data_IF_264346126619
#
_entry.id   IF_264346126619
#
_cell.length_a   1.000
_cell.length_b   1.000
_cell.length_c   1.000
_cell.angle_alpha   90.00
_cell.angle_beta   90.00
_cell.angle_gamma   90.00
#
_symmetry.space_group_name_H-M   'P 1'
#
loop_
_entity.id
_entity.type
_entity.pdbx_description
1 polymer ?
#
# COMPACT_ATOMS: atom_id res chain seq x y z
N UNK A 1 -13.04 -2.96 -34.74
CA UNK A 1 -13.08 -2.87 -33.18
C UNK A 1 -11.74 -2.85 -32.76
N UNK A 2 -11.06 -2.03 -32.44
CA UNK A 2 -9.89 -1.38 -32.46
C UNK A 2 -10.34 -2.19 -30.46
N UNK A 3 -9.69 -3.15 -30.30
CA UNK A 3 -9.48 -3.70 -28.81
C UNK A 3 -8.98 -2.33 -28.07
N UNK A 4 -10.00 -1.42 -27.25
CA UNK A 4 -8.53 -0.71 -26.43
C UNK A 4 -7.76 -1.54 -25.12
N UNK A 5 -6.11 -1.19 -25.40
CA UNK A 5 -5.13 -2.15 -24.21
C UNK A 5 -6.14 -2.03 -23.35
N UNK A 6 -5.99 -3.32 -22.60
CA UNK A 6 -6.23 -3.21 -21.18
C UNK A 6 -4.86 -2.85 -20.08
N UNK A 7 -5.29 -1.78 -19.85
CA UNK A 7 -4.39 -1.11 -19.03
C UNK A 7 -3.88 -2.31 -17.83
N UNK A 8 -2.54 -1.70 -17.80
CA UNK A 8 -1.63 -2.94 -16.58
C UNK A 8 -2.24 -2.27 -15.30
N UNK A 9 -2.92 -3.47 -14.66
CA UNK A 9 -2.88 -3.00 -12.78
C UNK A 9 -1.65 -2.38 -12.42
N UNK A 10 -1.31 -1.55 -12.07
CA UNK A 10 -0.50 -0.82 -10.63
C UNK A 10 -0.33 -1.78 -9.90
N UNK A 11 0.89 -2.04 -9.52
CA UNK A 11 1.12 -2.44 -8.14
C UNK A 11 0.36 -1.77 -7.13
N UNK A 12 0.12 -2.24 -5.64
CA UNK A 12 0.21 -1.38 -4.77
C UNK A 12 0.57 -1.64 -3.33
N UNK A 13 0.52 -1.16 -2.31
CA UNK A 13 0.49 -1.65 -0.76
C UNK A 13 -0.94 -1.85 -0.16
N UNK A 14 -0.79 -2.90 0.58
CA UNK A 14 -2.43 -3.09 1.03
C UNK A 14 -2.45 -1.85 1.90
N UNK A 15 -4.05 -1.85 1.71
CA UNK A 15 -4.61 -0.71 2.94
C UNK A 15 -4.73 -0.99 4.09
N UNK A 16 -3.77 0.01 5.17
CA UNK A 16 -3.66 -0.23 6.65
C UNK A 16 -5.14 -1.00 7.15
N UNK A 17 -5.47 -2.47 7.53
CA UNK A 17 -6.44 -3.06 8.29
C UNK A 17 -6.06 -3.38 9.95
N UNK A 18 -6.72 -3.58 10.33
CA UNK A 18 -6.91 -4.79 11.91
C UNK A 18 -6.42 -5.85 11.20
N UNK A 19 -5.85 -6.60 12.36
CA UNK A 19 -5.88 -7.85 12.29
C UNK A 19 -6.59 -9.26 12.46
N UNK A 20 -7.74 -8.77 11.82
CA UNK A 20 -8.85 -9.64 11.74
C UNK A 20 -8.73 -10.53 10.61
N UNK A 21 -8.78 -12.42 10.87
CA UNK A 21 -9.24 -13.07 9.81
C UNK A 21 -10.32 -12.61 9.03
N UNK A 22 -11.07 -12.42 9.59
CA UNK A 22 -12.18 -12.50 8.67
C UNK A 22 -12.46 -11.16 7.85
N UNK A 23 -11.46 -9.68 8.05
CA UNK A 23 -11.35 -8.90 7.27
C UNK A 23 -10.95 -8.57 6.23
N UNK A 24 -10.34 -7.41 5.71
CA UNK A 24 -9.90 -6.71 4.51
C UNK A 24 -8.28 -7.38 4.76
N UNK A 25 -7.37 -8.16 4.40
CA UNK A 25 -6.37 -9.23 4.13
C UNK A 25 -6.20 -8.79 3.04
N UNK A 26 -4.43 -8.55 2.76
CA UNK A 26 -3.69 -8.25 1.66
C UNK A 26 -4.19 -9.04 0.21
N UNK A 27 -4.47 -10.22 0.75
CA UNK A 27 -4.59 -11.55 -0.02
C UNK A 27 -5.94 -10.92 -0.72
N UNK A 28 -6.97 -11.00 0.40
CA UNK A 28 -8.46 -10.08 0.20
C UNK A 28 -8.39 -9.00 -0.66
N UNK A 29 -7.51 -8.06 -0.15
CA UNK A 29 -7.32 -6.57 -1.40
C UNK A 29 -7.08 -7.38 -2.88
N UNK A 30 -5.96 -7.72 -2.78
CA UNK A 30 -5.50 -8.19 -4.10
C UNK A 30 -6.61 -8.70 -4.98
N UNK A 31 -7.07 -9.86 -4.79
CA UNK A 31 -8.53 -10.71 -5.04
C UNK A 31 -9.73 -10.01 -5.34
N UNK A 32 -9.85 -8.72 -4.66
CA UNK A 32 -10.64 -8.39 -5.16
C UNK A 32 -10.67 -7.17 -6.78
N UNK A 33 -9.00 -6.50 -6.41
CA UNK A 33 -8.93 -5.97 -7.73
C UNK A 33 -8.90 -6.67 -9.17
N UNK A 34 -8.30 -8.32 -8.24
CA UNK A 34 -8.42 -9.21 -9.87
C UNK A 34 -9.54 -9.90 -10.40
N UNK A 35 -10.59 -9.63 -9.27
CA UNK A 35 -11.89 -9.95 -10.02
C UNK A 35 -13.01 -8.78 -10.32
N UNK A 36 -12.38 -7.57 -9.90
CA UNK A 36 -12.30 -6.23 -10.67
C UNK A 36 -12.79 -6.07 -12.17
N UNK A 37 -10.76 -6.65 -12.36
CA UNK A 37 -10.85 -6.79 -13.43
C UNK A 37 -11.22 -7.85 -14.39
N UNK A 38 -11.52 -9.09 -13.59
CA UNK A 38 -11.95 -10.21 -14.26
C UNK A 38 -13.65 -9.69 -14.59
N UNK A 39 -14.43 -9.16 -13.83
CA UNK A 39 -15.81 -9.49 -13.94
C UNK A 39 -16.71 -8.11 -14.35
N UNK A 40 -15.32 -6.87 -14.20
CA UNK A 40 -16.29 -5.31 -14.24
C UNK A 40 -17.01 -4.90 -13.43
N UNK A 41 -17.62 -5.56 -12.69
CA UNK A 41 -18.65 -5.62 -11.61
C UNK A 41 -17.76 -5.66 -10.34
N UNK A 42 -18.49 -4.42 -9.30
CA UNK A 42 -17.74 -4.35 -8.08
C UNK A 42 -18.81 -5.01 -7.28
N UNK A 43 -20.44 -5.38 -7.61
CA UNK A 43 -21.02 -6.83 -6.76
C UNK A 43 -20.25 -8.16 -7.18
N UNK A 44 -20.44 -8.26 -8.50
CA UNK A 44 -19.69 -9.50 -8.84
C UNK A 44 -18.36 -9.97 -7.98
N UNK A 45 -17.26 -9.22 -8.04
CA UNK A 45 -16.52 -9.08 -7.38
C UNK A 45 -15.99 -9.10 -5.35
N UNK A 46 -16.89 -8.64 -5.39
CA UNK A 46 -17.60 -8.54 -3.68
C UNK A 46 -18.19 -10.10 -3.48
N UNK A 47 -18.91 -10.48 -4.33
CA UNK A 47 -19.47 -11.86 -4.04
C UNK A 47 -18.38 -12.73 -4.26
N UNK A 48 -17.44 -13.12 -5.45
CA UNK A 48 -16.33 -13.65 -5.38
C UNK A 48 -15.45 -13.62 -4.27
N UNK A 49 -15.32 -12.63 -3.49
CA UNK A 49 -14.24 -12.26 -2.42
C UNK A 49 -15.12 -12.90 -1.34
N UNK A 50 -15.96 -12.95 -1.04
CA UNK A 50 -16.72 -12.87 0.38
C UNK A 50 -16.89 -11.97 1.17
N UNK A 51 -17.06 -10.52 0.40
CA UNK A 51 -16.92 -9.54 1.13
C UNK A 51 -18.20 -7.97 1.13
N UNK A 52 -18.50 -7.26 1.68
CA UNK A 52 -19.57 -6.65 1.33
C UNK A 52 -19.42 -5.46 0.36
N UNK A 53 -20.17 -5.37 -0.37
CA UNK A 53 -20.08 -3.84 -1.69
C UNK A 53 -19.78 -2.57 -0.54
N UNK A 54 -20.38 -2.30 0.90
CA UNK A 54 -19.88 -1.36 1.32
C UNK A 54 -18.60 -0.99 2.01
N UNK A 55 -18.44 -2.41 2.59
CA UNK A 55 -17.18 -2.75 2.98
C UNK A 55 -15.99 -2.40 2.14
N UNK A 56 -15.96 -2.65 0.90
CA UNK A 56 -15.14 -2.58 -0.05
C UNK A 56 -15.10 -1.07 -0.55
N UNK A 57 -16.03 -0.32 -0.52
CA UNK A 57 -15.90 1.17 -0.59
C UNK A 57 -15.42 1.91 0.47
N UNK A 58 -15.50 1.38 1.62
CA UNK A 58 -14.68 2.05 2.52
C UNK A 58 -13.59 1.97 3.13
N UNK A 59 -13.33 0.80 2.29
CA UNK A 59 -12.04 0.11 2.52
C UNK A 59 -10.79 1.36 1.51
N UNK A 60 -11.50 1.16 0.37
CA UNK A 60 -10.88 2.60 -0.87
C UNK A 60 -11.39 3.84 -0.64
N UNK A 61 -11.77 3.90 0.82
CA UNK A 61 -11.50 5.20 1.55
C UNK A 61 -10.55 5.67 2.49
N UNK A 62 -10.69 4.55 3.08
CA UNK A 62 -9.34 4.85 3.80
C UNK A 62 -8.51 5.53 3.63
N UNK A 63 -7.86 6.16 4.75
CA UNK A 63 -6.15 6.81 5.07
C UNK A 63 -5.35 5.29 4.63
N UNK A 64 -4.54 5.81 3.47
CA UNK A 64 -3.25 4.86 2.88
C UNK A 64 -3.58 3.95 1.77
N UNK A 65 -5.54 4.36 1.27
CA UNK A 65 -5.65 3.38 0.17
C UNK A 65 -5.61 3.95 -1.32
N UNK A 66 -4.67 5.03 -1.48
CA UNK A 66 -4.69 5.57 -2.41
C UNK A 66 -3.88 4.73 -3.71
N UNK A 67 -3.38 4.20 -3.47
CA UNK A 67 -2.66 2.94 -4.36
C UNK A 67 -3.44 1.74 -4.47
N UNK A 68 -4.73 1.57 -3.89
CA UNK A 68 -5.54 0.41 -3.98
C UNK A 68 -7.02 0.94 -4.57
N UNK A 69 -6.91 2.35 -4.53
CA UNK A 69 -7.72 3.01 -5.16
C UNK A 69 -7.47 3.29 -6.82
N UNK A 70 -6.24 3.37 -6.68
CA UNK A 70 -5.25 3.80 -8.46
C UNK A 70 -5.60 2.28 -9.28
N UNK A 71 -5.15 1.21 -8.36
CA UNK A 71 -5.69 -0.58 -8.88
C UNK A 71 -7.14 -1.01 -8.93
N UNK A 72 -7.48 -0.20 -8.67
CA UNK A 72 -9.01 -0.60 -8.62
C UNK A 72 -9.42 0.20 -10.10
N UNK A 73 -9.44 1.30 -9.65
CA UNK A 73 -9.56 2.38 -11.21
C UNK A 73 -9.13 1.55 -12.35
N UNK A 74 -8.17 1.38 -12.49
CA UNK A 74 -7.66 0.53 -13.57
C UNK A 74 -7.73 -0.80 -13.60
N UNK A 75 -8.64 -1.18 -13.27
CA UNK A 75 -9.23 -2.59 -12.98
C UNK A 75 -10.26 -2.41 -13.96
N UNK A 76 -10.94 -1.49 -13.21
CA UNK A 76 -12.39 -1.22 -14.07
C UNK A 76 -12.17 -0.01 -15.53
N UNK A 77 -10.76 -0.26 -15.84
CA UNK A 77 -10.42 0.64 -17.32
C UNK A 77 -10.60 2.31 -16.99
N UNK A 78 -10.99 2.90 -15.54
CA UNK A 78 -11.20 3.94 -15.71
C UNK A 78 -10.03 5.03 -15.11
N UNK A 79 -9.85 6.38 -15.86
CA UNK A 79 -8.45 6.92 -15.77
C UNK A 79 -8.43 7.40 -13.44
N UNK A 80 -7.61 7.06 -13.59
CA UNK A 80 -7.04 7.77 -11.77
C UNK A 80 -5.99 8.74 -11.92
N UNK A 81 -5.59 9.34 -10.86
CA UNK A 81 -4.83 10.24 -11.24
C UNK A 81 -3.64 9.81 -10.62
N UNK A 82 -2.21 10.53 -10.65
CA UNK A 82 -0.75 9.50 -10.93
C UNK A 82 -0.91 9.57 -9.08
N UNK A 83 -1.14 8.30 -9.01
CA UNK A 83 0.29 7.64 -7.50
C UNK A 83 1.80 7.43 -7.59
N UNK A 84 2.35 7.93 -6.23
CA UNK A 84 3.75 8.08 -6.97
C UNK A 84 3.89 6.59 -5.44
N UNK A 85 4.42 5.82 -5.68
CA UNK A 85 4.07 4.32 -4.35
C UNK A 85 5.68 5.39 -3.35
N UNK A 86 6.27 5.44 -3.92
CA UNK A 86 7.44 5.67 -3.04
C UNK A 86 7.29 7.71 -2.16
N UNK A 87 6.02 8.19 -2.68
CA UNK A 87 6.14 9.51 -1.98
C UNK A 87 4.90 9.53 -0.80
N UNK A 88 5.06 9.76 0.50
CA UNK A 88 4.35 9.57 1.46
C UNK A 88 2.85 10.32 1.30
N UNK A 89 3.34 11.39 0.60
CA UNK A 89 1.83 12.45 0.28
C UNK A 89 1.20 11.79 -0.67
N UNK A 90 1.34 10.96 -1.78
CA UNK A 90 0.78 10.45 -2.70
C UNK A 90 -0.11 9.41 -1.69
N UNK A 91 0.92 7.65 -1.23
CA UNK A 91 0.23 7.46 -0.78
C UNK A 91 -0.69 7.52 0.92
N UNK A 92 -0.05 8.12 1.84
CA UNK A 92 -0.45 8.70 2.84
C UNK A 92 0.29 7.22 3.79
N UNK A 93 1.14 6.58 3.28
CA UNK A 93 1.77 5.51 4.03
C UNK A 93 3.21 5.73 4.00
N UNK A 94 3.87 5.72 5.91
CA UNK A 94 4.81 5.58 6.39
C UNK A 94 5.92 4.50 5.22
N UNK A 95 7.31 5.36 5.10
CA UNK A 95 8.58 4.18 4.43
C UNK A 95 8.59 3.34 5.30
N UNK A 96 8.56 2.82 6.58
CA UNK A 96 8.55 1.38 7.61
C UNK A 96 7.01 0.39 6.90
N UNK A 97 6.01 0.88 7.31
CA UNK A 97 4.57 1.09 6.54
C UNK A 97 5.24 -0.23 5.23
N UNK A 98 5.45 0.94 4.63
CA UNK A 98 6.08 -0.08 2.67
C UNK A 98 6.93 -0.99 2.82
N UNK A 99 7.91 -0.38 4.08
CA UNK A 99 8.83 -1.72 3.67
C UNK A 99 8.64 -2.96 4.63
N UNK A 100 7.73 -2.87 5.32
CA UNK A 100 7.51 -4.12 5.86
C UNK A 100 6.31 -4.78 5.38
N UNK A 101 5.15 -4.35 4.42
CA UNK A 101 3.94 -4.69 3.82
C UNK A 101 3.99 -5.33 2.62
N UNK A 102 5.21 -4.22 1.97
CA UNK A 102 5.85 -4.29 0.62
C UNK A 102 4.49 -3.86 -0.60
N UNK A 103 4.58 -4.21 -2.27
CA UNK A 103 3.55 -4.16 -2.83
C UNK A 103 3.05 -5.26 -3.35
N UNK A 104 1.93 -5.34 -3.78
CA UNK A 104 1.22 -6.87 -4.39
C UNK A 104 1.12 -6.04 -5.75
N UNK A 105 1.01 -7.29 -6.49
CA UNK A 105 1.01 -7.46 -7.40
C UNK A 105 -0.09 -8.24 -8.21
N UNK A 106 -1.09 -7.68 -8.89
CA UNK A 106 -2.22 -8.87 -9.01
C UNK A 106 -2.00 -9.27 -10.22
N UNK A 107 -2.16 -9.99 -10.52
CA UNK A 107 -1.86 -11.40 -11.54
C UNK A 107 -2.87 -12.03 -12.48
N UNK A 108 -3.03 -11.29 -13.43
CA UNK A 108 -3.78 -11.90 -14.72
C UNK A 108 -3.55 -12.62 -15.60
N UNK A 109 -4.30 -13.54 -15.79
CA UNK A 109 -3.76 -14.68 -17.22
C UNK A 109 -5.64 -14.95 -17.87
N UNK A 110 -5.07 -14.23 -19.19
CA UNK A 110 -6.42 -14.65 -20.07
C UNK A 110 -7.52 -14.20 -20.07
N UNK A 111 -7.74 -12.89 -19.03
CA UNK A 111 -8.37 -11.90 -18.49
C UNK A 111 -9.28 -12.28 -17.56
N UNK A 112 -8.63 -13.47 -16.70
CA UNK A 112 -9.43 -14.29 -15.54
C UNK A 112 -8.07 -13.72 -13.84
N UNK A 113 -8.36 -13.56 -13.37
CA UNK A 113 -7.76 -13.55 -11.96
C UNK A 113 -7.11 -14.88 -11.49
N UNK A 114 -5.66 -14.58 -11.67
CA UNK A 114 -5.00 -15.89 -11.19
C UNK A 114 -4.23 -16.03 -9.70
N UNK A 115 -4.38 -14.51 -9.72
CA UNK A 115 -3.39 -14.86 -8.17
C UNK A 115 -2.57 -13.22 -7.48
N UNK A 116 -1.57 -13.66 -7.29
CA UNK A 116 -0.91 -12.32 -6.53
C UNK A 116 0.15 -12.78 -6.18
N UNK A 117 1.36 -11.52 -6.37
CA UNK A 117 2.41 -11.52 -6.18
C UNK A 117 2.80 -10.77 -5.08
N UNK A 118 4.01 -10.95 -4.16
CA UNK A 118 4.53 -9.67 -3.16
C UNK A 118 5.37 -9.65 -3.66
N UNK A 119 5.74 -8.11 -3.83
CA UNK A 119 7.45 -7.36 -4.06
C UNK A 119 7.81 -6.79 -2.84
N UNK A 120 8.93 -6.82 -2.73
CA UNK A 120 10.14 -5.83 -1.68
C UNK A 120 9.90 -4.50 -2.28
N UNK A 121 9.58 -3.53 -1.30
CA UNK A 121 9.41 -1.83 -1.76
C UNK A 121 11.34 -1.61 -1.56
N UNK A 122 12.56 -1.64 -2.27
CA UNK A 122 13.63 -1.39 -2.40
C UNK A 122 13.23 0.19 -1.50
N UNK A 123 13.02 0.93 -2.35
CA UNK A 123 12.97 2.35 -1.80
C UNK A 123 12.38 2.61 -0.48
N UNK A 124 11.44 2.34 -0.37
CA UNK A 124 10.92 2.38 1.36
C UNK A 124 11.63 1.85 2.25
N UNK A 125 12.56 0.80 2.19
CA UNK A 125 13.58 0.45 2.67
C UNK A 125 15.26 1.39 2.84
N UNK A 126 15.41 1.71 1.48
CA UNK A 126 16.45 2.75 1.63
C UNK A 126 15.61 4.31 3.01
N UNK A 127 14.48 4.55 2.69
CA UNK A 127 14.13 5.72 3.10
C UNK A 127 13.85 5.07 4.46
N UNK A 128 13.33 4.16 5.02
CA UNK A 128 13.22 3.91 6.29
C UNK A 128 14.50 3.41 6.92
N UNK A 129 15.57 2.99 6.77
CA UNK A 129 16.93 3.12 6.84
C UNK A 129 17.75 4.28 7.15
N UNK A 130 17.20 5.78 6.30
CA UNK A 130 17.92 6.71 6.15
C UNK A 130 17.02 7.32 7.69
N UNK A 131 15.78 7.34 7.60
CA UNK A 131 15.24 7.68 8.51
C UNK A 131 15.49 7.18 10.26
N UNK A 132 15.83 5.89 10.24
CA UNK A 132 16.69 5.03 11.48
C UNK A 132 17.86 5.87 12.10
N UNK A 133 18.73 5.93 10.54
CA UNK A 133 20.01 6.90 11.18
C UNK A 133 20.25 8.44 11.13
N UNK A 134 19.02 8.62 10.99
CA UNK A 134 18.95 10.12 11.56
C UNK A 134 18.64 10.23 13.07
N UNK A 135 17.54 9.28 13.51
CA UNK A 135 16.93 9.20 14.41
C UNK A 135 17.90 9.36 15.74
N UNK A 136 19.00 8.03 15.19
CA UNK A 136 20.44 7.80 15.95
C UNK A 136 21.23 8.83 16.10
N UNK A 137 21.56 9.74 14.97
CA UNK A 137 22.40 10.72 15.12
C UNK A 137 21.47 11.69 15.96
N UNK A 138 20.43 11.95 16.14
CA UNK A 138 19.58 12.89 17.27
C UNK A 138 19.53 12.54 18.55
N UNK A 139 19.36 11.57 19.18
CA UNK A 139 19.86 11.01 20.13
C UNK A 139 21.22 10.43 20.61
N UNK A 140 21.98 10.46 19.50
CA UNK A 140 23.45 10.69 20.23
C UNK A 140 23.98 12.23 20.45
N UNK A 141 23.38 13.13 19.40
CA UNK A 141 23.58 14.72 19.67
C UNK A 141 22.96 14.89 21.36
N UNK A 142 21.42 14.36 21.47
CA UNK A 142 21.14 14.46 22.74
C UNK A 142 21.75 14.35 23.95
N UNK A 143 21.83 13.18 23.65
CA UNK A 143 23.08 12.22 24.82
C UNK A 143 24.34 12.90 25.60
N UNK A 144 25.05 13.39 24.13
CA UNK A 144 25.82 14.11 24.45
C UNK A 144 25.75 15.73 24.56
N UNK A 145 24.95 16.34 24.20
CA UNK A 145 24.43 17.59 25.41
C UNK A 145 23.87 17.40 26.60
N UNK A 146 23.09 16.29 27.13
CA UNK A 146 23.07 16.18 28.66
C UNK A 146 24.14 15.53 29.05
N UNK A 147 25.18 15.13 28.84
CA UNK A 147 26.91 14.94 29.00
C UNK A 147 27.32 16.19 29.25
N UNK A 148 27.51 16.96 28.67
CA UNK A 148 28.32 18.46 29.11
C UNK A 148 27.56 18.95 30.03
N UNK A 149 26.49 19.03 29.92
CA UNK A 149 25.27 19.68 31.01
C UNK A 149 25.71 19.14 32.46
N UNK A 150 25.54 18.10 32.62
CA UNK A 150 26.14 16.96 33.97
C UNK A 150 27.39 17.66 34.44
N UNK A 151 28.69 17.58 33.30
CA UNK A 151 29.44 18.01 33.73
C UNK A 151 30.19 19.42 34.06
N UNK A 152 29.56 20.28 33.60
CA UNK A 152 29.34 22.00 34.01
C UNK A 152 28.30 22.03 35.19
N UNK A 153 27.84 21.27 35.61
CA UNK A 153 27.48 21.28 36.81
C UNK A 153 28.50 20.88 38.54
N UNK A 154 29.44 20.23 37.85
CA UNK A 154 30.01 19.83 39.04
C UNK A 154 31.42 20.37 39.81
N UNK A 155 31.25 21.73 38.94
CA UNK A 155 32.29 22.83 39.90
C UNK A 155 31.79 23.64 40.20
#
# INVERSE_FOLDING_TARGET
>A
MTKRPRRRIPAFHPVPVGKRRDGWTAERQAALIGYLAETRSVIAACRKVGMGRESAYRLRARPGAAGFAAAWDAALGRAHGPVDPDLAKSTGLSAAYRCEHGLIQVVMYAGRYAGSRRKTDDSALLQHLAQLDRALAADDAAQAEETELGESHRF
#
